data_IF_558242556749
#
_entry.id   IF_558242556749
#
_cell.length_a   1.000
_cell.length_b   1.000
_cell.length_c   1.000
_cell.angle_alpha   90.00
_cell.angle_beta   90.00
_cell.angle_gamma   90.00
#
_symmetry.space_group_name_H-M   'P 1'
#
loop_
_entity.id
_entity.type
_entity.pdbx_description
1 polymer ?
#
# COMPACT_ATOMS: atom_id res chain seq x y z
N UNK A 1 14.91 2.45 32.33
CA UNK A 1 13.96 0.93 32.77
C UNK A 1 12.51 2.24 32.10
N UNK A 2 12.34 2.23 30.97
CA UNK A 2 11.26 2.94 30.16
C UNK A 2 10.86 2.45 28.71
N UNK A 3 10.39 1.04 28.25
CA UNK A 3 10.20 0.86 27.25
C UNK A 3 8.60 -0.11 27.72
N UNK A 4 7.29 0.70 27.57
CA UNK A 4 5.97 0.62 27.60
C UNK A 4 5.87 1.52 26.72
N UNK A 5 6.29 1.59 25.01
CA UNK A 5 5.66 2.85 24.46
C UNK A 5 4.33 2.26 24.20
N UNK A 6 3.17 2.72 24.56
CA UNK A 6 2.18 2.17 24.20
C UNK A 6 1.69 1.77 22.57
N UNK A 7 1.36 0.45 22.50
CA UNK A 7 2.02 -0.58 22.00
C UNK A 7 0.03 -0.89 20.72
N UNK A 8 -0.69 0.15 21.48
CA UNK A 8 -2.20 -0.29 21.01
C UNK A 8 -2.33 0.91 19.48
N UNK A 9 -1.13 1.60 19.58
CA UNK A 9 -1.53 2.52 18.61
C UNK A 9 0.01 2.40 17.39
N UNK A 10 0.62 1.84 17.35
CA UNK A 10 1.80 1.53 16.10
C UNK A 10 1.65 1.73 14.94
N UNK A 11 0.35 1.30 14.50
CA UNK A 11 -0.60 0.81 13.05
C UNK A 11 -1.23 1.75 12.88
N UNK A 12 -1.32 3.41 13.07
CA UNK A 12 -1.93 4.61 12.85
C UNK A 12 -1.62 5.55 11.85
N UNK A 13 0.56 5.66 11.95
CA UNK A 13 0.91 6.10 11.00
C UNK A 13 0.42 5.58 9.50
N UNK A 14 0.57 4.29 9.67
CA UNK A 14 0.77 3.56 8.00
C UNK A 14 -0.59 3.83 7.62
N UNK A 15 -2.26 3.64 8.32
CA UNK A 15 -3.01 4.05 7.83
C UNK A 15 -3.13 5.68 7.55
N UNK A 16 -2.91 6.49 8.79
CA UNK A 16 -3.06 7.88 8.15
C UNK A 16 -2.19 7.82 6.93
N UNK A 17 -0.88 7.59 6.45
CA UNK A 17 -0.85 7.34 5.25
C UNK A 17 -0.61 7.03 3.91
N UNK A 18 -1.62 6.05 4.28
CA UNK A 18 -2.50 5.09 2.93
C UNK A 18 -3.78 5.62 2.56
N UNK A 19 -4.67 6.58 3.88
CA UNK A 19 -5.72 7.47 3.18
C UNK A 19 -5.25 8.72 2.91
N UNK A 20 -4.10 9.01 2.96
CA UNK A 20 -3.24 10.36 2.56
C UNK A 20 -3.33 10.46 1.07
N UNK A 21 -2.28 9.08 0.65
CA UNK A 21 -2.12 8.42 -0.78
C UNK A 21 -3.67 8.24 -1.91
N UNK A 22 -4.28 7.63 -0.85
CA UNK A 22 -5.94 7.35 -1.65
C UNK A 22 -6.68 8.91 -1.63
N UNK A 23 -6.17 9.51 -1.19
CA UNK A 23 -7.15 11.11 -1.37
C UNK A 23 -6.38 11.97 -2.46
N UNK A 24 -4.97 11.88 -2.14
CA UNK A 24 -4.17 12.44 -3.68
C UNK A 24 -4.58 11.89 -4.77
N UNK A 25 -5.01 10.52 -4.63
CA UNK A 25 -5.12 9.72 -5.93
C UNK A 25 -6.11 10.10 -6.61
N UNK A 26 -7.73 10.07 -5.95
CA UNK A 26 -9.03 10.34 -6.10
C UNK A 26 -8.70 11.85 -6.25
N UNK A 27 -7.97 12.76 -5.88
CA UNK A 27 -8.09 14.39 -6.58
C UNK A 27 -7.29 14.39 -7.91
N UNK A 28 -6.61 13.29 -8.01
CA UNK A 28 -5.71 13.99 -9.44
C UNK A 28 -6.70 13.18 -10.51
N UNK A 29 -7.34 12.35 -10.12
CA UNK A 29 -8.37 11.56 -10.78
C UNK A 29 -9.41 12.48 -11.20
N UNK A 30 -9.72 13.57 -9.96
CA UNK A 30 -11.17 13.69 -10.23
C UNK A 30 -10.56 15.16 -11.61
N UNK A 31 -9.50 15.84 -10.80
CA UNK A 31 -9.13 16.89 -11.48
C UNK A 31 -8.86 16.58 -12.81
N UNK A 32 -7.95 15.39 -13.26
CA UNK A 32 -8.01 14.89 -14.52
C UNK A 32 -9.32 14.67 -15.42
N UNK A 33 -10.34 13.99 -14.67
CA UNK A 33 -11.46 13.86 -15.38
C UNK A 33 -12.32 14.20 -16.00
N UNK A 34 -12.58 15.46 -14.90
CA UNK A 34 -13.24 16.29 -15.12
C UNK A 34 -13.85 16.98 -16.40
N UNK A 35 -13.06 16.89 -17.09
CA UNK A 35 -13.26 17.80 -18.74
C UNK A 35 -13.48 16.36 -19.63
N UNK A 36 -12.79 15.18 -18.80
CA UNK A 36 -12.12 13.95 -19.78
C UNK A 36 -13.22 12.80 -19.26
N UNK A 37 -14.24 12.31 -19.22
CA UNK A 37 -15.35 11.16 -19.06
C UNK A 37 -14.34 10.15 -19.31
N UNK A 38 -13.70 9.92 -20.57
CA UNK A 38 -12.56 8.35 -20.78
C UNK A 38 -11.85 8.21 -19.75
N UNK A 39 -10.96 9.20 -19.32
CA UNK A 39 -10.30 9.05 -18.01
C UNK A 39 -10.78 8.76 -16.69
N UNK A 40 -11.99 8.94 -16.74
CA UNK A 40 -12.46 9.01 -14.91
C UNK A 40 -12.45 6.88 -15.17
N UNK A 41 -13.04 6.37 -16.32
CA UNK A 41 -13.26 5.40 -17.16
C UNK A 41 -11.97 4.39 -16.28
N UNK A 42 -10.94 5.17 -17.53
CA UNK A 42 -9.46 4.20 -16.86
C UNK A 42 -9.25 4.44 -16.06
N UNK A 43 -9.30 5.43 -14.92
CA UNK A 43 -8.85 5.51 -13.66
C UNK A 43 -9.55 4.17 -12.89
N UNK A 44 -10.90 4.28 -12.72
CA UNK A 44 -11.77 3.38 -11.84
C UNK A 44 -11.06 1.90 -12.06
N UNK A 45 -10.82 1.72 -13.76
CA UNK A 45 -10.82 0.26 -14.07
C UNK A 45 -9.28 0.10 -13.67
N UNK A 46 -8.08 1.17 -13.80
CA UNK A 46 -7.15 0.84 -13.03
C UNK A 46 -6.68 1.05 -11.07
N UNK A 47 -7.59 0.97 -10.99
CA UNK A 47 -8.00 1.43 -9.23
C UNK A 47 -8.85 0.07 -9.12
N UNK A 48 -9.54 -0.75 -10.02
CA UNK A 48 -10.21 -2.38 -9.58
C UNK A 48 -9.16 -3.21 -10.02
N UNK A 49 -8.36 -3.07 -11.06
CA UNK A 49 -7.35 -3.87 -11.28
C UNK A 49 -6.13 -4.10 -10.28
N UNK A 50 -5.96 -2.74 -9.90
CA UNK A 50 -4.42 -2.65 -9.08
C UNK A 50 -5.41 -2.96 -7.53
N UNK A 51 -6.71 -3.10 -7.52
CA UNK A 51 -6.83 -3.52 -5.92
C UNK A 51 -6.80 -5.20 -6.27
N UNK A 52 -7.79 -6.01 -7.21
CA UNK A 52 -7.33 -7.03 -7.50
C UNK A 52 -6.05 -7.55 -7.34
N UNK A 53 -5.22 -7.37 -7.98
CA UNK A 53 -3.33 -7.26 -7.36
C UNK A 53 -2.69 -7.39 -6.44
N UNK A 54 -3.45 -6.50 -5.51
CA UNK A 54 -2.76 -6.10 -4.07
C UNK A 54 -3.35 -7.37 -3.24
N UNK A 55 -4.38 -8.23 -3.66
CA UNK A 55 -4.71 -9.53 -2.92
C UNK A 55 -4.59 -10.79 -3.59
N UNK A 56 -3.62 -10.55 -4.56
CA UNK A 56 -2.63 -12.01 -5.04
C UNK A 56 -2.46 -12.47 -4.27
N UNK A 57 -2.04 -13.77 -4.03
CA UNK A 57 -2.03 -15.03 -3.34
C UNK A 57 -0.30 -15.06 -2.67
N UNK A 58 0.16 -14.55 -3.74
CA UNK A 58 2.07 -14.18 -3.35
C UNK A 58 2.14 -13.04 -2.05
N UNK A 59 1.45 -12.00 -2.23
CA UNK A 59 1.79 -10.66 -1.71
C UNK A 59 1.02 -11.12 -0.31
N UNK A 60 -0.27 -12.40 0.21
CA UNK A 60 -0.37 -12.47 1.43
C UNK A 60 0.12 -13.68 1.86
N UNK A 61 1.53 -14.41 0.96
CA UNK A 61 1.92 -15.15 1.70
C UNK A 61 3.55 -15.08 2.49
N UNK A 62 3.88 -13.80 1.44
CA UNK A 62 4.78 -12.86 1.57
C UNK A 62 5.01 -11.97 2.90
N UNK A 63 3.99 -11.69 2.97
CA UNK A 63 3.35 -10.58 4.65
C UNK A 63 3.23 -11.57 5.79
N UNK A 64 2.57 -12.92 5.51
CA UNK A 64 1.72 -14.00 6.72
C UNK A 64 3.30 -14.53 7.25
N UNK A 65 4.20 -14.80 6.21
CA UNK A 65 5.38 -15.65 6.33
C UNK A 65 6.59 -14.30 7.17
N UNK A 66 6.72 -12.88 7.24
CA UNK A 66 7.32 -12.32 7.81
C UNK A 66 6.79 -11.94 9.00
N UNK A 67 5.29 -11.70 9.06
CA UNK A 67 4.79 -11.53 10.26
C UNK A 67 5.61 -12.78 11.28
N UNK A 68 4.78 -14.00 10.85
CA UNK A 68 5.12 -15.10 11.37
C UNK A 68 6.29 -15.26 11.96
N UNK A 69 7.47 -14.38 10.98
CA UNK A 69 8.88 -14.75 11.36
C UNK A 69 9.67 -13.69 12.72
N UNK A 70 8.63 -12.42 12.45
CA UNK A 70 8.71 -11.11 13.34
C UNK A 70 8.30 -11.57 14.76
N UNK A 71 7.10 -12.31 14.65
CA UNK A 71 6.52 -13.02 15.95
C UNK A 71 7.27 -14.03 16.76
N UNK A 72 7.87 -14.78 15.84
CA UNK A 72 9.03 -15.59 16.64
C UNK A 72 9.87 -15.18 17.41
N UNK A 73 10.68 -14.03 16.50
CA UNK A 73 11.71 -13.00 16.70
C UNK A 73 11.61 -12.36 17.94
N UNK A 74 9.67 -12.06 18.55
CA UNK A 74 9.48 -11.22 19.54
C UNK A 74 9.38 -9.79 19.20
N UNK A 75 9.61 -9.60 17.96
CA UNK A 75 9.60 -8.17 17.36
C UNK A 75 8.25 -7.48 17.16
N UNK A 76 8.22 -5.97 16.91
CA UNK A 76 6.50 -6.05 16.01
C UNK A 76 6.41 -6.03 15.08
N UNK A 77 5.62 -6.68 14.28
CA UNK A 77 4.73 -6.80 13.54
C UNK A 77 3.95 -5.88 12.43
N UNK A 78 4.15 -4.43 13.00
CA UNK A 78 2.39 -3.71 13.01
C UNK A 78 2.93 -3.17 11.45
N UNK A 79 4.21 -2.98 10.98
CA UNK A 79 4.58 -1.88 10.19
C UNK A 79 4.56 -3.24 8.56
N UNK A 80 4.60 -4.40 8.67
CA UNK A 80 4.94 -5.26 7.92
C UNK A 80 4.44 -5.23 6.23
N UNK A 81 3.31 -5.40 6.40
CA UNK A 81 2.55 -4.88 4.97
C UNK A 81 2.73 -3.44 4.31
N UNK A 82 2.82 -2.26 4.98
CA UNK A 82 2.82 -1.24 4.40
C UNK A 82 4.25 -1.35 3.54
N UNK A 83 5.67 -1.98 3.98
CA UNK A 83 6.72 -1.46 3.73
C UNK A 83 6.98 -2.56 2.39
N UNK A 84 6.28 -3.89 2.75
CA UNK A 84 5.74 -4.58 1.45
C UNK A 84 5.30 -3.82 0.22
N UNK A 85 4.07 -3.12 0.39
CA UNK A 85 3.64 -2.48 -0.48
C UNK A 85 4.46 -1.64 -1.02
N UNK A 86 5.06 -0.91 -0.29
CA UNK A 86 6.02 0.55 -1.22
C UNK A 86 6.91 -0.16 -1.88
N UNK A 87 7.73 -0.89 -1.56
CA UNK A 87 8.95 -2.22 -1.74
C UNK A 87 8.07 -2.48 -3.22
N UNK A 88 7.40 -3.37 -3.09
CA UNK A 88 6.84 -3.99 -4.41
C UNK A 88 6.32 -2.55 -5.65
N UNK A 89 5.62 -1.64 -5.01
CA UNK A 89 5.29 -0.55 -5.51
C UNK A 89 6.63 -0.01 -5.96
N UNK A 90 7.53 0.00 -5.49
CA UNK A 90 8.38 0.97 -6.10
C UNK A 90 9.70 0.06 -7.11
N UNK A 91 9.34 -1.10 -7.02
CA UNK A 91 9.91 -1.87 -8.38
C UNK A 91 9.05 -1.81 -9.44
N UNK A 92 7.71 -1.51 -9.32
CA UNK A 92 7.03 -1.79 -10.44
C UNK A 92 6.71 -0.53 -11.20
N UNK A 93 6.82 0.45 -10.41
CA UNK A 93 7.15 2.41 -10.48
C UNK A 93 8.13 2.10 -12.03
N UNK A 94 9.72 1.43 -10.97
CA UNK A 94 10.95 2.07 -11.81
C UNK A 94 10.63 1.16 -13.23
N UNK A 95 10.42 0.20 -13.06
CA UNK A 95 10.31 -0.86 -14.33
C UNK A 95 9.37 -0.31 -15.19
N UNK A 96 8.30 0.50 -15.11
CA UNK A 96 7.01 1.32 -15.80
C UNK A 96 7.22 2.43 -16.22
N UNK A 97 8.63 2.95 -15.33
CA UNK A 97 9.59 4.32 -16.26
C UNK A 97 10.38 3.77 -16.55
N UNK A 98 10.95 3.17 -16.79
CA UNK A 98 12.42 2.67 -17.26
C UNK A 98 11.96 1.65 -18.93
N UNK A 99 11.06 0.49 -18.73
CA UNK A 99 10.90 0.02 -19.99
C UNK A 99 9.41 0.74 -20.96
N UNK A 100 8.59 1.45 -20.31
CA UNK A 100 7.31 2.21 -20.54
C UNK A 100 8.13 3.49 -20.94
#
# INVERSE_FOLDING_TARGET
MTVFKNERLSWLPYIAIVILLHVIGFSFLWIAGKDHHILFGMGILAYTLGLRHAFDADHIAAIDNTVRKLLQQRKDPSGVGFYFSIGHSSVVFLMAVFLG
#
